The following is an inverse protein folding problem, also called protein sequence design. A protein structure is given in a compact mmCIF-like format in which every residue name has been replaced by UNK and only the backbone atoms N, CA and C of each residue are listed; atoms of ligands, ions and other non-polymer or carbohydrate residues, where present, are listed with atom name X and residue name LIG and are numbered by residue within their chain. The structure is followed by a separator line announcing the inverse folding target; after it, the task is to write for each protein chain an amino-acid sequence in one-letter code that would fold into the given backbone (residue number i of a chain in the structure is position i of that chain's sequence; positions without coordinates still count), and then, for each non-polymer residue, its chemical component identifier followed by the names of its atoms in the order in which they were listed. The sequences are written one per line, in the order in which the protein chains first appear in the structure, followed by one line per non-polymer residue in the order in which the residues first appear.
data_IF_211687572496
#
_entry.id   IF_211687572496
#
_cell.length_a   1.000
_cell.length_b   1.000
_cell.length_c   1.000
_cell.angle_alpha   90.00
_cell.angle_beta   90.00
_cell.angle_gamma   90.00
#
_symmetry.space_group_name_H-M   'P 1'
#
loop_
_entity.id
_entity.type
_entity.pdbx_description
1 polymer ?
#
# COMPACT_ATOMS: atom_id res chain seq x y z
N UNK A 1 7.25 8.93 4.95
CA UNK A 1 5.92 7.78 6.15
C UNK A 1 4.44 8.02 6.42
N UNK A 2 3.65 7.05 6.30
CA UNK A 2 2.33 6.81 6.04
C UNK A 2 1.49 6.19 6.38
N UNK A 3 0.45 5.71 6.78
CA UNK A 3 -0.83 4.49 7.34
C UNK A 3 -1.17 3.98 5.63
N UNK A 4 -1.41 2.80 6.20
CA UNK A 4 -2.06 2.04 4.73
C UNK A 4 -3.48 2.80 4.82
N UNK A 5 -4.54 3.47 5.66
CA UNK A 5 -5.81 4.21 5.63
C UNK A 5 -5.33 5.61 4.75
N UNK A 6 -4.76 6.41 4.99
CA UNK A 6 -3.94 7.49 4.41
C UNK A 6 -4.10 7.26 3.35
N UNK A 7 -3.14 6.87 2.85
CA UNK A 7 -2.59 5.91 1.16
C UNK A 7 -3.53 5.93 0.69
N UNK A 8 -5.11 4.84 1.34
CA UNK A 8 -6.12 4.29 0.01
C UNK A 8 -6.82 5.48 0.25
N UNK A 9 -7.21 6.29 1.37
CA UNK A 9 -8.06 6.91 1.28
C UNK A 9 -8.18 8.37 0.01
N UNK A 10 -6.50 8.86 0.18
CA UNK A 10 -6.08 10.00 -0.96
C UNK A 10 -5.77 9.25 -2.03
N UNK A 11 -5.48 7.94 -2.36
CA UNK A 11 -5.78 7.28 -3.94
C UNK A 11 -7.45 7.16 -4.45
N UNK A 12 -8.06 6.88 -3.17
CA UNK A 12 -9.73 6.77 -4.06
C UNK A 12 -10.28 7.80 -4.71
N UNK A 13 -9.83 9.48 -4.27
CA UNK A 13 -10.38 10.45 -4.88
C UNK A 13 -10.07 10.23 -6.25
N UNK A 14 -9.15 9.71 -6.68
CA UNK A 14 -8.73 9.03 -8.48
C UNK A 14 -8.76 8.13 -8.98
N UNK A 15 -8.65 7.44 -7.94
CA UNK A 15 -8.48 5.42 -8.67
C UNK A 15 -10.23 4.76 -7.98
N UNK A 16 -10.48 4.04 -9.18
CA UNK A 16 -11.80 3.11 -8.25
C UNK A 16 -10.95 2.54 -7.55
N UNK A 17 -12.21 1.97 -6.77
CA UNK A 17 -11.80 0.40 -5.75
C UNK A 17 -11.18 -0.74 -6.45
N UNK A 18 -11.82 -1.15 -7.85
CA UNK A 18 -10.82 -2.33 -8.44
C UNK A 18 -9.31 -1.67 -9.19
N UNK A 19 -9.05 -0.69 -9.72
CA UNK A 19 -8.30 0.07 -9.99
C UNK A 19 -7.01 -0.42 -8.75
N UNK A 20 -7.43 0.45 -8.00
CA UNK A 20 -6.14 0.75 -6.57
C UNK A 20 -6.04 -0.72 -5.90
N UNK A 21 -7.18 -1.47 -6.12
CA UNK A 21 -6.57 -3.47 -5.61
C UNK A 21 -6.02 -3.98 -6.57
N UNK A 22 -6.19 -3.96 -7.86
CA UNK A 22 -5.37 -4.20 -8.69
C UNK A 22 -3.54 -3.84 -8.63
N UNK A 23 -3.68 -2.63 -8.66
CA UNK A 23 -2.50 -1.82 -8.72
C UNK A 23 -1.53 -2.31 -6.96
N UNK A 24 -1.77 -2.40 -6.12
CA UNK A 24 -1.10 -2.55 -4.84
C UNK A 24 -1.24 -4.06 -4.60
N UNK A 25 -1.92 -4.88 -5.30
CA UNK A 25 -2.25 -6.52 -5.08
C UNK A 25 -3.22 -6.91 -4.14
N UNK A 26 -4.20 -6.55 -3.78
CA UNK A 26 -5.07 -6.51 -2.57
C UNK A 26 -6.35 -6.98 -2.98
N UNK A 27 -7.06 -7.75 -2.30
CA UNK A 27 -8.53 -7.82 -3.02
C UNK A 27 -9.28 -6.27 -2.80
N UNK A 28 -10.47 -6.21 -3.73
CA UNK A 28 -11.27 -5.29 -3.36
C UNK A 28 -11.75 -5.24 -1.93
N UNK A 29 -12.45 -6.02 -1.32
CA UNK A 29 -12.63 -6.33 0.17
C UNK A 29 -11.60 -5.59 1.29
N UNK A 30 -10.44 -5.63 0.85
CA UNK A 30 -9.29 -5.30 1.82
C UNK A 30 -8.88 -3.86 1.71
N UNK A 31 -9.49 -3.16 0.54
CA UNK A 31 -9.76 -2.13 1.00
C UNK A 31 -10.54 -1.20 1.38
N UNK A 32 -11.51 -1.55 1.95
CA UNK A 32 -12.92 -1.61 3.02
C UNK A 32 -12.15 -1.77 4.08
N UNK A 33 -11.31 -2.97 4.56
CA UNK A 33 -10.57 -3.22 5.77
C UNK A 33 -9.49 -1.82 6.50
N UNK A 34 -8.99 -2.12 5.44
CA UNK A 34 -7.51 -0.71 5.33
C UNK A 34 -8.50 0.48 5.89
N UNK A 35 -9.48 0.67 5.28
CA UNK A 35 -10.21 2.13 5.43
C UNK A 35 -10.70 1.90 7.07
N UNK A 36 -11.53 0.75 7.92
CA UNK A 36 -12.27 0.64 8.72
C UNK A 36 -11.29 0.29 10.23
N UNK A 37 -10.05 -0.06 10.02
CA UNK A 37 -9.27 -0.58 11.00
C UNK A 37 -7.67 -0.56 10.55
N UNK A 38 -7.41 -0.58 11.94
CA UNK A 38 -5.25 -0.77 11.87
C UNK A 38 -5.07 -1.80 11.51
N UNK A 39 -4.94 -1.88 10.12
CA UNK A 39 -4.15 -3.58 9.68
C UNK A 39 -3.12 -3.20 9.08
N UNK A 40 -2.01 -3.29 9.38
CA UNK A 40 -0.85 -3.30 8.53
C UNK A 40 -0.53 -4.07 7.28
N UNK A 41 -0.04 -3.21 6.09
CA UNK A 41 -0.18 -3.85 5.39
C UNK A 41 0.88 -4.90 4.61
N UNK A 42 0.68 -5.76 4.09
CA UNK A 42 1.91 -7.36 3.43
C UNK A 42 3.01 -6.47 2.88
N UNK A 43 4.02 -6.76 3.28
CA UNK A 43 5.81 -6.58 2.76
C UNK A 43 5.33 -6.43 1.10
N UNK A 44 4.09 -7.30 0.40
CA UNK A 44 3.95 -7.10 -1.27
C UNK A 44 3.13 -5.79 -1.27
N UNK A 45 2.42 -5.20 -0.59
CA UNK A 45 1.55 -4.29 -0.55
C UNK A 45 2.54 -3.07 -0.78
N UNK A 46 3.05 -3.03 0.24
CA UNK A 46 4.09 -1.99 0.82
C UNK A 46 5.21 -1.75 -0.23
N UNK A 47 5.84 -3.08 -0.79
CA UNK A 47 6.47 -2.66 -2.41
C UNK A 47 5.96 -2.21 -3.20
N UNK A 48 4.58 -3.23 -3.47
CA UNK A 48 3.80 -2.11 -4.73
C UNK A 48 3.44 -0.57 -4.82
N UNK A 49 2.85 0.23 -3.51
CA UNK A 49 3.03 1.40 -3.43
C UNK A 49 3.90 1.78 -3.49
N UNK A 50 5.44 1.55 -3.18
CA UNK A 50 6.70 2.05 -3.28
C UNK A 50 7.20 2.38 -4.72
N UNK A 51 7.06 1.13 -5.28
CA UNK A 51 6.98 1.08 -6.77
C UNK A 51 6.39 2.30 -7.53
N UNK A 52 4.85 2.20 -7.34
CA UNK A 52 4.31 2.78 -7.94
C UNK A 52 4.35 4.31 -7.59
N UNK A 53 4.29 4.92 -6.65
CA UNK A 53 4.51 6.27 -5.94
C UNK A 53 5.32 6.87 -5.23
N UNK A 54 6.22 5.96 -4.64
CA UNK A 54 7.94 6.49 -4.00
C UNK A 54 7.01 6.81 -2.60
N UNK A 55 5.91 5.76 -1.79
CA UNK A 55 5.48 6.23 -0.58
C UNK A 55 6.20 5.03 0.23
N UNK A 56 6.58 5.06 1.21
CA UNK A 56 6.74 4.27 2.37
C UNK A 56 5.32 4.13 3.42
N UNK A 57 5.49 2.77 3.48
CA UNK A 57 3.73 2.74 4.27
C UNK A 57 4.60 1.96 5.65
N UNK A 58 4.28 2.49 6.45
CA UNK A 58 4.04 1.96 8.37
C UNK A 58 3.55 0.52 8.24
N UNK A 59 4.16 -0.69 8.71
CA UNK A 59 5.75 -0.18 9.81
C UNK A 59 6.99 -0.70 8.95
N UNK A 60 6.74 -0.21 7.13
CA UNK A 60 7.98 -0.84 7.14
C UNK A 60 9.17 0.72 6.83
N UNK A 61 10.60 0.47 6.76
CA UNK A 61 11.01 1.97 6.27
C UNK A 61 11.99 1.94 5.17
N UNK A 62 11.86 2.91 4.31
CA UNK A 62 12.35 3.20 3.07
C UNK A 62 13.44 2.12 2.35
N UNK A 63 14.54 1.74 3.79
CA UNK A 63 15.63 1.13 3.85
C UNK A 63 15.46 -0.44 3.22
N UNK A 64 14.53 -0.55 4.39
CA UNK A 64 13.65 -2.20 4.19
C UNK A 64 13.08 -2.64 2.98
N UNK A 65 12.46 -1.56 2.07
CA UNK A 65 11.89 -1.68 0.91
C UNK A 65 12.81 -1.60 0.01
N UNK A 66 13.58 -0.84 -0.01
CA UNK A 66 14.95 -0.86 -1.01
C UNK A 66 15.41 -2.22 -1.06
N UNK A 67 15.63 -2.76 0.32
CA UNK A 67 16.25 -3.82 0.26
C UNK A 67 15.70 -5.20 -0.27
N UNK A 68 14.52 -5.58 -0.08
CA UNK A 68 13.86 -6.42 -0.67
C UNK A 68 13.52 -6.08 -2.57
N UNK A 69 13.46 -4.89 -2.76
CA UNK A 69 13.71 -4.68 -4.11
C UNK A 69 15.00 -5.35 -4.61
N UNK A 70 16.16 -4.91 -3.91
CA UNK A 70 17.56 -5.31 -4.81
C UNK A 70 17.36 -6.69 -4.41
N UNK A 71 17.05 -7.78 -3.33
CA UNK A 71 16.65 -9.16 -3.31
C UNK A 71 16.21 -9.73 -4.10
N UNK A 72 15.26 -9.05 -5.42
CA UNK A 72 13.76 -9.89 -6.27
C UNK A 72 14.80 -10.50 -7.20
#
# INVERSE_FOLDING_TARGET
MILIQDYISSKLETRTYQQLADEVHISPPMITNYKKGHYNPSIKTALSVFELDNVTLHPYSEESLQYELEKR
#
